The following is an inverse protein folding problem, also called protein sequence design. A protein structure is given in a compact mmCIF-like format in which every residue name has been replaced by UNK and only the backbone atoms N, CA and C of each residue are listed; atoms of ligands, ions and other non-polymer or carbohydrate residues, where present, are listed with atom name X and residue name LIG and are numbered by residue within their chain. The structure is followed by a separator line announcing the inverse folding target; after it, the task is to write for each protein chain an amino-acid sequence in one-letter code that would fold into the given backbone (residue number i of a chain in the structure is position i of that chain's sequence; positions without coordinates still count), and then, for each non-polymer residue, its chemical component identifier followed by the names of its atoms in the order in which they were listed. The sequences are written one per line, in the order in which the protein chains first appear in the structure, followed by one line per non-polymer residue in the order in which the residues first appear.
data_IF_148706591814
#
_entry.id   IF_148706591814
#
_cell.length_a   1.000
_cell.length_b   1.000
_cell.length_c   1.000
_cell.angle_alpha   90.00
_cell.angle_beta   90.00
_cell.angle_gamma   90.00
#
_symmetry.space_group_name_H-M   'P 1'
#
loop_
_entity.id
_entity.type
_entity.pdbx_description
1 polymer ?
#
# COMPACT_ATOMS: atom_id res chain seq x y z
N UNK A 1 7.39 17.91 3.71
CA UNK A 1 7.55 19.45 3.92
C UNK A 1 8.61 19.87 2.78
N UNK A 2 9.83 19.57 3.00
CA UNK A 2 11.20 19.65 2.56
C UNK A 2 10.93 19.91 0.80
N UNK A 3 10.30 18.27 0.65
CA UNK A 3 9.94 18.32 -0.79
C UNK A 3 9.08 19.32 -1.80
N UNK A 4 8.00 20.29 -0.74
CA UNK A 4 7.50 21.14 -1.62
C UNK A 4 8.23 21.93 -1.32
N UNK A 5 8.89 22.62 -0.47
CA UNK A 5 9.47 23.82 -0.08
C UNK A 5 10.97 23.76 -1.07
N UNK A 6 11.33 22.93 -1.79
CA UNK A 6 12.43 22.61 -2.68
C UNK A 6 12.06 22.40 -4.42
N UNK A 7 10.13 22.49 -4.34
CA UNK A 7 10.00 22.61 -5.90
C UNK A 7 10.01 21.24 -6.50
N UNK A 8 10.24 20.09 -5.41
CA UNK A 8 10.56 18.87 -6.70
C UNK A 8 9.82 18.02 -6.72
N UNK A 9 8.97 18.77 -8.00
CA UNK A 9 7.89 18.00 -9.06
C UNK A 9 7.84 16.95 -9.20
N UNK A 10 9.81 15.81 -9.43
CA UNK A 10 9.73 15.05 -9.93
C UNK A 10 9.99 13.62 -8.72
N UNK A 11 9.86 14.08 -7.63
CA UNK A 11 9.52 13.84 -6.47
C UNK A 11 8.57 12.55 -6.51
N UNK A 12 8.39 11.25 -6.16
CA UNK A 12 6.99 10.42 -5.69
C UNK A 12 7.33 10.03 -4.75
N UNK A 13 6.36 9.65 -3.89
CA UNK A 13 6.64 9.02 -2.86
C UNK A 13 5.47 7.93 -2.73
N UNK A 14 5.79 6.83 -2.37
CA UNK A 14 4.95 5.89 -2.29
C UNK A 14 4.87 5.42 -0.72
N UNK A 15 3.19 5.12 -0.26
CA UNK A 15 2.97 5.05 1.36
C UNK A 15 2.48 3.54 0.77
N UNK A 16 2.89 2.30 1.46
CA UNK A 16 2.23 1.02 1.48
C UNK A 16 1.77 1.23 2.97
N UNK A 17 0.01 1.53 2.84
CA UNK A 17 -0.74 1.68 4.00
C UNK A 17 -1.33 0.75 4.21
N UNK A 18 -0.52 -0.34 4.93
CA UNK A 18 -1.40 -1.61 5.57
C UNK A 18 -2.24 -1.52 6.96
N UNK A 19 -1.69 -0.26 7.38
CA UNK A 19 -2.51 -0.11 9.14
C UNK A 19 -1.73 -0.80 10.11
N UNK A 20 -0.69 -1.68 9.67
CA UNK A 20 0.20 -2.24 10.62
C UNK A 20 1.83 -1.07 11.00
N UNK A 21 1.66 -1.79 12.57
CA UNK A 21 2.96 -1.05 12.72
C UNK A 21 3.91 -3.07 13.08
N UNK A 22 5.21 -3.31 13.45
CA UNK A 22 5.62 -4.58 13.86
C UNK A 22 5.00 -4.85 15.03
N UNK A 23 4.28 -4.19 16.35
CA UNK A 23 3.57 -4.92 17.33
C UNK A 23 2.16 -4.31 17.69
N UNK A 24 1.49 -3.66 17.17
CA UNK A 24 0.60 -2.72 16.82
C UNK A 24 -0.46 -2.67 15.42
N UNK A 25 -1.57 -2.17 15.63
CA UNK A 25 -2.07 -1.43 14.67
C UNK A 25 -2.01 -0.09 14.65
N UNK A 26 -1.67 0.39 13.55
CA UNK A 26 -1.18 2.08 13.34
C UNK A 26 -1.86 2.79 14.29
N UNK A 27 -3.48 2.78 14.50
CA UNK A 27 -4.13 3.67 14.70
C UNK A 27 -4.46 3.90 16.71
N UNK A 28 -3.87 2.17 16.89
CA UNK A 28 -3.80 1.95 18.27
C UNK A 28 -2.56 2.51 18.75
N UNK A 29 -1.39 2.91 18.05
CA UNK A 29 -0.58 3.56 18.56
C UNK A 29 -0.06 5.03 18.32
N UNK A 30 -0.21 5.24 17.18
CA UNK A 30 -0.02 6.70 16.66
C UNK A 30 -1.37 7.20 15.49
N UNK A 31 -2.40 8.28 15.84
CA UNK A 31 -3.44 8.76 15.04
C UNK A 31 -3.11 9.25 13.83
N UNK A 32 -2.58 8.55 12.80
CA UNK A 32 -2.15 8.71 11.72
C UNK A 32 -3.32 9.62 11.12
N UNK A 33 -5.18 9.18 10.75
CA UNK A 33 -5.66 10.02 10.01
C UNK A 33 -6.16 10.97 10.98
N UNK A 34 -6.73 12.27 10.25
CA UNK A 34 -6.92 12.05 8.80
C UNK A 34 -5.48 11.76 7.52
N UNK A 35 -5.09 10.52 7.29
CA UNK A 35 -3.99 10.34 6.33
C UNK A 35 -3.18 11.58 5.61
N UNK A 36 -4.05 11.51 4.42
CA UNK A 36 -4.32 12.24 3.23
C UNK A 36 -4.38 13.45 3.31
N UNK A 37 -4.86 14.52 4.33
CA UNK A 37 -4.62 15.09 4.65
C UNK A 37 -3.79 16.07 5.18
N UNK A 38 -3.09 15.44 5.76
CA UNK A 38 -1.93 15.86 6.80
C UNK A 38 -0.49 15.82 5.55
N UNK A 39 -1.07 15.17 4.21
CA UNK A 39 -0.08 15.23 3.22
C UNK A 39 -0.18 16.14 2.12
N UNK A 40 -2.00 16.46 2.18
CA UNK A 40 -2.36 17.77 1.22
C UNK A 40 -1.90 19.33 2.06
N UNK A 41 -2.26 19.22 3.29
CA UNK A 41 -1.85 20.55 4.09
C UNK A 41 -0.02 20.63 4.35
N UNK A 42 0.76 19.81 3.99
CA UNK A 42 2.43 20.15 3.28
C UNK A 42 2.50 20.21 2.19
N UNK A 43 1.10 20.54 1.29
CA UNK A 43 0.88 21.05 -0.21
C UNK A 43 1.56 20.09 -1.02
N UNK A 44 1.60 18.44 -0.64
CA UNK A 44 1.72 17.41 -1.80
C UNK A 44 0.41 17.11 -2.42
N UNK A 45 1.06 17.16 -4.07
CA UNK A 45 -0.27 16.08 -4.78
C UNK A 45 0.09 14.84 -4.21
N UNK A 46 -1.69 14.26 -3.60
CA UNK A 46 -2.04 13.32 -3.45
C UNK A 46 -3.27 12.31 -3.93
N UNK A 47 -2.22 11.26 -4.50
CA UNK A 47 -3.33 9.94 -5.38
C UNK A 47 -3.88 8.67 -4.06
N UNK A 48 -5.01 8.47 -3.92
CA UNK A 48 -5.12 7.61 -3.32
C UNK A 48 -5.68 6.29 -4.11
N UNK A 49 -5.21 5.13 -3.89
CA UNK A 49 -5.67 3.84 -4.46
C UNK A 49 -6.30 3.01 -3.39
N UNK A 50 -7.42 3.03 -3.43
CA UNK A 50 -8.52 2.25 -2.85
C UNK A 50 -8.17 0.48 -2.31
N UNK A 51 -7.51 -0.09 -3.18
CA UNK A 51 -6.99 -0.96 -3.16
C UNK A 51 -5.56 -1.42 -3.61
N UNK A 52 -4.51 -1.01 -3.05
CA UNK A 52 -2.67 -1.08 -3.16
C UNK A 52 -2.42 -2.79 -3.47
N UNK A 53 -3.68 -3.85 -3.38
CA UNK A 53 -3.26 -5.24 -4.21
C UNK A 53 -3.67 -5.38 -5.68
N UNK A 54 -4.99 -4.13 -6.12
CA UNK A 54 -4.98 -4.48 -7.46
C UNK A 54 -4.44 -3.96 -7.98
N UNK A 55 -3.38 -4.54 -8.84
CA UNK A 55 -2.49 -3.80 -9.92
C UNK A 55 -2.63 -2.98 -10.54
N UNK A 56 -4.65 -3.34 -11.26
CA UNK A 56 -5.02 -2.49 -12.11
C UNK A 56 -4.96 -0.43 -11.61
N UNK A 57 -5.71 -0.54 -10.19
CA UNK A 57 -5.51 0.39 -9.88
C UNK A 57 -4.35 1.00 -9.38
N UNK A 58 -3.22 0.39 -8.98
CA UNK A 58 -1.47 1.12 -8.97
C UNK A 58 -1.21 1.37 -10.31
N UNK A 59 -1.52 0.80 -11.48
CA UNK A 59 -0.75 1.24 -12.74
C UNK A 59 -1.76 2.48 -12.92
N UNK A 60 -2.67 2.87 -13.05
CA UNK A 60 -4.32 3.79 -13.38
C UNK A 60 -3.73 4.94 -11.90
N UNK A 61 -2.77 4.73 -10.90
CA UNK A 61 -2.50 5.82 -9.93
C UNK A 61 -1.37 6.06 -10.55
N UNK A 62 0.09 5.29 -11.14
CA UNK A 62 1.06 5.74 -11.56
C UNK A 62 0.80 6.16 -12.85
N UNK A 63 -0.01 6.24 -13.87
CA UNK A 63 -0.49 6.96 -14.94
C UNK A 63 -0.52 8.66 -14.74
N UNK A 64 -1.28 8.55 -13.64
CA UNK A 64 -2.04 10.05 -13.02
C UNK A 64 -1.02 10.42 -12.18
N UNK A 65 0.52 10.21 -11.73
CA UNK A 65 1.08 11.29 -11.70
C UNK A 65 1.37 12.28 -12.91
N UNK A 66 1.22 13.83 -11.65
CA UNK A 66 1.46 14.84 -12.90
C UNK A 66 3.06 15.07 -13.35
N UNK A 67 2.92 15.81 -14.78
CA UNK A 67 4.13 15.70 -15.86
C UNK A 67 5.04 16.50 -14.71
N UNK A 68 6.59 15.97 -15.35
CA UNK A 68 7.61 16.93 -14.85
C UNK A 68 7.85 17.89 -14.58
N UNK A 69 6.61 19.12 -15.44
CA UNK A 69 6.92 20.10 -15.36
C UNK A 69 6.21 21.20 -14.00
N UNK A 70 5.59 20.15 -13.49
CA UNK A 70 5.15 20.75 -12.26
C UNK A 70 6.11 21.15 -10.99
N UNK A 71 5.48 21.89 -10.40
CA UNK A 71 6.97 22.18 -8.96
C UNK A 71 6.42 21.55 -7.57
N UNK A 72 5.36 20.45 -7.48
CA UNK A 72 4.77 20.08 -6.83
C UNK A 72 5.04 18.76 -6.82
N UNK A 73 5.72 17.74 -5.42
CA UNK A 73 5.80 16.47 -5.28
C UNK A 73 4.28 15.79 -5.21
N UNK A 74 4.45 14.60 -5.36
CA UNK A 74 2.93 13.98 -5.29
C UNK A 74 3.60 12.63 -4.35
N UNK A 75 2.51 12.30 -3.78
CA UNK A 75 2.29 10.91 -3.04
C UNK A 75 1.20 9.95 -3.40
N UNK A 76 1.43 8.67 -3.57
CA UNK A 76 0.80 7.64 -3.94
C UNK A 76 0.36 7.20 -2.16
N UNK A 77 -0.40 7.20 -1.67
CA UNK A 77 -1.34 6.01 -0.57
C UNK A 77 -2.31 5.06 -0.96
N UNK A 78 -0.90 3.91 -0.79
CA UNK A 78 -1.69 2.35 -1.50
C UNK A 78 -2.40 1.96 -0.24
N UNK A 79 -3.45 2.10 -0.43
CA UNK A 79 -4.07 1.02 0.77
C UNK A 79 -4.01 -0.70 0.35
N UNK A 80 -3.33 -1.19 1.33
CA UNK A 80 -3.23 -2.67 0.70
C UNK A 80 -3.47 -3.60 2.06
N UNK A 81 -3.20 -5.08 2.02
CA UNK A 81 -3.34 -5.96 2.97
C UNK A 81 -2.12 -6.74 3.09
N UNK A 82 -1.69 -6.48 4.30
CA UNK A 82 -0.30 -7.27 5.03
C UNK A 82 -1.11 -8.49 4.55
N UNK A 83 -0.10 -9.67 3.64
CA UNK A 83 -0.14 -10.95 3.64
C UNK A 83 -1.40 -11.13 2.84
N UNK A 84 -1.54 -10.38 1.88
CA UNK A 84 -2.87 -10.23 0.74
C UNK A 84 -2.78 -11.62 -0.04
N UNK A 85 -3.73 -12.79 0.07
CA UNK A 85 -3.61 -13.90 -0.86
C UNK A 85 -3.58 -15.11 0.19
N UNK A 86 -2.99 -14.95 1.51
CA UNK A 86 -2.26 -15.80 2.25
C UNK A 86 -3.36 -15.59 3.75
N UNK A 87 -4.72 -16.92 3.90
CA UNK A 87 -5.73 -16.51 4.43
C UNK A 87 -5.13 -16.54 6.01
N UNK A 88 -3.84 -17.20 6.43
CA UNK A 88 -3.76 -17.39 7.79
C UNK A 88 -2.70 -15.95 7.80
N UNK A 89 -2.36 -15.62 7.22
CA UNK A 89 -1.35 -14.12 7.38
C UNK A 89 -2.21 -12.55 6.96
N UNK A 90 -3.34 -12.80 6.42
CA UNK A 90 -4.05 -11.33 6.44
C UNK A 90 -4.15 -11.04 7.23
N UNK A 91 -3.65 -9.07 7.27
CA UNK A 91 -3.91 -8.66 8.84
C UNK A 91 -3.68 -9.63 9.62
N UNK A 92 -2.67 -10.01 9.51
CA UNK A 92 -2.26 -10.58 11.21
C UNK A 92 -1.01 -9.98 11.36
N UNK A 93 -0.42 -9.43 13.08
CA UNK A 93 0.69 -8.78 13.08
C UNK A 93 2.04 -9.88 13.13
N UNK A 94 1.58 -11.10 13.94
CA UNK A 94 2.74 -11.85 13.79
C UNK A 94 3.33 -12.16 12.59
N UNK A 95 3.22 -11.56 11.60
CA UNK A 95 3.66 -12.45 10.33
C UNK A 95 4.83 -10.83 9.52
N UNK A 96 4.75 -10.09 10.51
CA UNK A 96 5.75 -8.92 10.41
C UNK A 96 7.30 -9.32 10.04
N UNK A 97 7.67 -10.15 10.90
CA UNK A 97 8.61 -11.50 11.54
C UNK A 97 8.38 -12.67 11.61
N UNK A 98 7.48 -13.63 11.05
CA UNK A 98 7.00 -14.56 11.27
C UNK A 98 7.91 -15.52 10.45
N UNK A 99 7.97 -16.82 10.88
CA UNK A 99 8.80 -18.04 9.89
C UNK A 99 7.80 -19.11 10.00
N UNK A 100 7.59 -19.11 8.55
CA UNK A 100 6.90 -20.28 7.69
C UNK A 100 7.13 -21.71 8.32
N UNK A 101 5.94 -22.38 9.13
CA UNK A 101 6.25 -24.24 8.87
C UNK A 101 6.38 -24.81 7.73
N UNK A 102 6.70 -25.78 7.04
CA UNK A 102 6.13 -26.71 5.74
C UNK A 102 4.94 -26.70 5.91
N UNK A 103 4.05 -27.15 6.67
CA UNK A 103 2.23 -26.63 6.34
C UNK A 103 1.94 -25.49 6.18
N UNK A 104 2.64 -24.74 6.86
CA UNK A 104 2.14 -23.15 6.77
C UNK A 104 2.46 -22.94 4.98
N UNK A 105 3.58 -23.34 4.51
CA UNK A 105 4.26 -23.27 3.03
C UNK A 105 3.29 -24.24 2.48
N UNK A 106 2.63 -25.35 2.85
CA UNK A 106 1.77 -25.83 2.05
C UNK A 106 0.36 -25.14 1.69
N UNK A 107 -0.08 -24.42 2.97
CA UNK A 107 -1.95 -23.63 2.88
C UNK A 107 -1.57 -22.52 2.13
N UNK A 108 -0.10 -21.72 1.97
CA UNK A 108 0.00 -20.77 1.60
C UNK A 108 0.22 -20.51 0.00
N UNK A 109 0.57 -21.73 -0.75
CA UNK A 109 0.49 -22.31 -1.75
C UNK A 109 -0.77 -22.30 -2.22
N UNK A 110 -1.36 -23.50 -1.50
CA UNK A 110 -2.88 -23.48 -2.30
C UNK A 110 -3.56 -22.45 -2.28
N UNK A 111 -3.84 -21.31 -1.25
CA UNK A 111 -4.40 -20.34 -0.97
C UNK A 111 -4.07 -19.57 -2.46
N UNK A 112 -2.86 -19.29 -2.97
CA UNK A 112 -2.45 -18.53 -3.92
C UNK A 112 -2.62 -19.51 -5.25
N UNK A 113 -2.88 -20.19 -5.77
CA UNK A 113 -3.01 -21.34 -6.67
C UNK A 113 -4.93 -21.26 -6.90
N UNK A 114 -5.50 -20.95 -5.42
CA UNK A 114 -6.85 -20.79 -5.66
C UNK A 114 -7.02 -19.54 -5.84
N UNK A 115 -6.68 -18.16 -5.53
CA UNK A 115 -6.86 -16.95 -6.08
C UNK A 115 -6.56 -16.94 -7.62
N UNK A 116 -5.35 -17.35 -8.16
CA UNK A 116 -4.84 -17.34 -9.23
C UNK A 116 -5.98 -17.72 -10.22
N UNK A 117 -6.67 -19.17 -10.22
CA UNK A 117 -7.45 -19.66 -11.00
C UNK A 117 -8.55 -18.78 -10.75
N UNK A 118 -8.97 -18.31 -9.75
CA UNK A 118 -10.39 -17.27 -9.98
C UNK A 118 -10.07 -16.52 -10.57
N UNK A 119 -9.24 -15.76 -10.45
CA UNK A 119 -8.55 -14.40 -11.58
C UNK A 119 -8.51 -14.84 -13.32
N UNK A 120 -8.17 -15.98 -13.22
CA UNK A 120 -7.97 -16.81 -14.86
C UNK A 120 -9.57 -16.78 -15.34
N UNK A 121 -10.22 -16.95 -14.70
CA UNK A 121 -12.08 -17.32 -15.24
C UNK A 121 -12.75 -15.58 -15.11
N UNK A 122 -12.50 -14.74 -14.57
CA UNK A 122 -12.83 -13.48 -14.50
C UNK A 122 -12.36 -12.76 -15.52
N UNK A 123 -11.44 -12.99 -16.66
CA UNK A 123 -10.34 -12.28 -17.47
C UNK A 123 -11.09 -13.08 -18.74
#
# INVERSE_FOLDING_TARGET
MAGRALHLGNLVGIVDRNRQLMTSFSEDSILLEPYADKWRSFGWNVIEVEDGNDMKQVVEALDSIPDSSSDIPTVIISNTVKGKGVSFMEKQIKWHCGSLTKDDLQTALSDLEAAHEKQRKEL
#
